data_IF_889341296030
#
_entry.id   IF_889341296030
#
_cell.length_a   1.000
_cell.length_b   1.000
_cell.length_c   1.000
_cell.angle_alpha   90.00
_cell.angle_beta   90.00
_cell.angle_gamma   90.00
#
_symmetry.space_group_name_H-M   'P 1'
#
loop_
_entity.id
_entity.type
_entity.pdbx_description
1 polymer ?
#
# COMPACT_ATOMS: atom_id res chain seq x y z
N UNK A 1 -22.03 1.19 -1.45
CA UNK A 1 -21.70 -0.48 -1.30
C UNK A 1 -23.18 -1.23 -1.25
N UNK A 2 -22.63 -2.43 -2.27
CA UNK A 2 -23.87 -3.24 -2.78
C UNK A 2 -23.68 -4.74 -1.97
N UNK A 3 -25.10 -5.59 -1.70
CA UNK A 3 -25.23 -6.31 -0.97
C UNK A 3 -25.62 -7.99 -1.56
N UNK A 4 -25.27 -8.64 -1.36
CA UNK A 4 -25.78 -9.99 -1.81
C UNK A 4 -25.87 -11.38 -1.28
N UNK A 5 -27.40 -11.65 -1.31
CA UNK A 5 -27.88 -12.68 -0.21
C UNK A 5 -27.29 -14.12 -0.57
N UNK A 6 -25.99 -14.83 -0.16
CA UNK A 6 -25.27 -16.12 -0.54
C UNK A 6 -26.11 -17.03 0.29
N UNK A 7 -26.81 -18.23 -0.25
CA UNK A 7 -27.34 -19.32 0.05
C UNK A 7 -25.99 -20.02 1.03
N UNK A 8 -26.44 -20.55 2.08
CA UNK A 8 -25.40 -21.49 3.06
C UNK A 8 -25.99 -22.42 3.51
N UNK A 9 -25.05 -23.41 3.38
CA UNK A 9 -25.54 -24.40 4.36
C UNK A 9 -25.55 -24.66 5.35
N UNK A 10 -26.02 -24.11 6.57
CA UNK A 10 -25.85 -24.03 8.09
C UNK A 10 -27.04 -23.85 9.04
N UNK A 11 -27.40 -24.10 9.92
CA UNK A 11 -28.59 -23.80 11.02
C UNK A 11 -29.13 -22.03 10.60
N UNK A 12 -29.79 -22.01 10.88
CA UNK A 12 -29.94 -20.63 11.20
C UNK A 12 -29.76 -19.86 12.17
N UNK A 13 -29.48 -18.87 12.51
CA UNK A 13 -29.19 -18.01 13.91
C UNK A 13 -27.04 -18.51 14.02
N UNK A 14 -26.91 -19.35 13.38
CA UNK A 14 -25.79 -19.56 13.14
C UNK A 14 -24.37 -18.48 12.95
N UNK A 15 -23.30 -18.32 13.04
CA UNK A 15 -22.58 -17.42 13.22
C UNK A 15 -21.32 -18.00 12.48
N UNK A 16 -20.25 -17.23 11.52
CA UNK A 16 -19.46 -18.17 11.13
C UNK A 16 -18.82 -17.32 9.97
N UNK A 17 -17.91 -17.07 9.56
CA UNK A 17 -16.75 -16.56 8.13
C UNK A 17 -17.14 -17.02 6.91
N UNK A 18 -17.73 -16.01 5.98
CA UNK A 18 -17.35 -16.55 4.75
C UNK A 18 -16.06 -15.69 4.40
N UNK A 19 -15.33 -16.64 3.13
CA UNK A 19 -14.15 -16.24 2.70
C UNK A 19 -14.21 -16.47 1.50
N UNK A 20 -14.17 -15.34 0.18
CA UNK A 20 -14.20 -15.53 -0.89
C UNK A 20 -13.28 -16.11 -1.47
N UNK A 21 -13.75 -17.26 -2.40
CA UNK A 21 -12.99 -17.97 -3.60
C UNK A 21 -12.17 -16.94 -4.72
N UNK A 22 -10.84 -16.94 -5.01
CA UNK A 22 -10.54 -16.51 -6.31
C UNK A 22 -11.27 -16.68 -7.68
N UNK A 23 -11.61 -15.50 -8.25
CA UNK A 23 -12.23 -15.95 -9.27
C UNK A 23 -11.66 -14.87 -10.88
N UNK A 24 -12.37 -15.46 -11.48
CA UNK A 24 -12.01 -15.53 -13.22
C UNK A 24 -12.26 -14.06 -13.67
N UNK A 25 -13.76 -13.67 -12.89
CA UNK A 25 -13.87 -12.20 -13.05
C UNK A 25 -12.85 -11.01 -11.79
N UNK A 26 -12.37 -10.64 -12.26
CA UNK A 26 -10.98 -9.67 -11.50
C UNK A 26 -11.75 -8.43 -10.96
N UNK A 27 -12.88 -7.94 -11.84
CA UNK A 27 -13.50 -7.06 -11.38
C UNK A 27 -15.01 -6.46 -10.44
N UNK A 28 -15.09 -7.55 -9.85
CA UNK A 28 -16.17 -7.99 -9.28
C UNK A 28 -15.24 -8.77 -7.53
N UNK A 29 -15.17 -7.68 -6.67
CA UNK A 29 -14.58 -8.13 -5.39
C UNK A 29 -15.46 -8.55 -4.61
N UNK A 30 -15.37 -9.56 -3.44
CA UNK A 30 -16.38 -9.64 -2.78
C UNK A 30 -15.18 -9.66 -1.11
N UNK A 31 -15.92 -9.40 0.10
CA UNK A 31 -15.16 -8.95 0.86
C UNK A 31 -15.13 -10.30 2.27
N UNK A 32 -14.09 -11.23 2.41
CA UNK A 32 -14.22 -11.83 3.80
C UNK A 32 -15.58 -11.15 4.49
N UNK A 33 -16.21 -11.94 5.16
CA UNK A 33 -17.32 -11.47 6.10
C UNK A 33 -17.45 -12.35 7.28
N UNK A 34 -17.52 -12.14 8.43
CA UNK A 34 -18.32 -12.32 9.54
C UNK A 34 -19.80 -12.34 9.88
N UNK A 35 -20.74 -13.20 9.16
CA UNK A 35 -22.07 -13.02 9.56
C UNK A 35 -23.00 -14.17 10.41
N UNK A 36 -23.77 -13.56 10.60
CA UNK A 36 -25.30 -14.80 11.08
C UNK A 36 -26.16 -14.88 10.18
N UNK A 37 -26.30 -16.51 10.32
CA UNK A 37 -26.88 -16.95 8.89
C UNK A 37 -28.70 -16.72 9.22
N UNK A 38 -29.31 -16.04 7.97
CA UNK A 38 -31.12 -15.55 8.23
C UNK A 38 -31.33 -16.27 7.24
N UNK A 39 -32.23 -17.33 7.64
CA UNK A 39 -33.29 -18.34 6.52
C UNK A 39 -32.26 -18.87 5.16
N UNK A 40 -31.45 -19.42 5.87
CA UNK A 40 -30.32 -19.99 4.99
C UNK A 40 -29.86 -19.06 4.24
N UNK A 41 -29.16 -18.07 4.74
CA UNK A 41 -28.27 -17.64 3.42
C UNK A 41 -27.94 -15.73 4.67
N UNK A 42 -26.74 -15.58 4.45
CA UNK A 42 -25.76 -14.50 4.43
C UNK A 42 -25.69 -13.23 3.89
N UNK A 43 -25.87 -12.02 4.10
CA UNK A 43 -25.19 -10.94 3.57
C UNK A 43 -23.78 -10.59 3.40
N UNK A 44 -23.52 -10.47 2.14
CA UNK A 44 -21.79 -10.00 1.77
C UNK A 44 -21.76 -8.66 1.05
N UNK A 45 -20.96 -7.85 1.23
CA UNK A 45 -20.42 -6.78 0.69
C UNK A 45 -19.78 -7.12 -0.61
N UNK A 46 -20.11 -6.49 -1.54
CA UNK A 46 -19.76 -6.41 -2.45
C UNK A 46 -19.02 -5.24 -3.92
N UNK A 47 -18.22 -4.75 -4.36
CA UNK A 47 -17.85 -3.98 -4.93
C UNK A 47 -17.50 -4.46 -6.14
N UNK A 48 -17.78 -3.85 -7.21
CA UNK A 48 -17.79 -4.00 -8.92
C UNK A 48 -17.13 -3.02 -9.04
N UNK A 49 -16.02 -3.13 -9.73
CA UNK A 49 -14.71 -2.23 -10.01
C UNK A 49 -15.22 -1.45 -11.72
N UNK A 50 -15.69 -2.55 -12.40
CA UNK A 50 -16.22 -2.26 -13.91
C UNK A 50 -17.30 -0.96 -13.68
N UNK A 51 -17.41 -0.02 -14.50
CA UNK A 51 -18.25 1.06 -15.08
C UNK A 51 -19.84 0.31 -15.18
N UNK A 52 -19.73 -1.01 -15.29
CA UNK A 52 -20.80 -1.26 -16.18
C UNK A 52 -21.79 -2.23 -15.30
N UNK A 53 -23.05 -3.07 -15.14
CA UNK A 53 -23.75 -3.40 -14.90
C UNK A 53 -23.30 -4.79 -14.93
N UNK A 54 -22.77 -5.91 -13.99
CA UNK A 54 -22.83 -7.29 -13.63
C UNK A 54 -23.14 -7.63 -12.84
N UNK A 55 -24.24 -8.73 -13.79
CA UNK A 55 -24.42 -9.90 -13.16
C UNK A 55 -23.82 -10.79 -12.32
N UNK A 56 -24.07 -11.17 -11.10
CA UNK A 56 -23.27 -12.63 -10.60
C UNK A 56 -23.89 -13.89 -11.25
N UNK A 57 -22.74 -14.40 -11.78
CA UNK A 57 -23.60 -16.14 -12.15
C UNK A 57 -23.85 -16.62 -11.59
N UNK A 58 -25.23 -17.02 -11.80
CA UNK A 58 -26.39 -18.35 -10.71
C UNK A 58 -25.33 -19.19 -11.04
N UNK A 59 -25.86 -20.23 -9.58
CA UNK A 59 -25.59 -21.15 -9.14
C UNK A 59 -24.09 -21.38 -9.25
N UNK A 60 -23.24 -20.69 -8.86
CA UNK A 60 -21.60 -20.76 -8.78
C UNK A 60 -21.32 -20.62 -7.13
N UNK A 61 -20.31 -21.40 -6.76
CA UNK A 61 -20.01 -21.28 -5.17
C UNK A 61 -18.91 -19.89 -5.03
N UNK A 62 -19.42 -18.63 -4.37
CA UNK A 62 -18.54 -17.38 -4.68
C UNK A 62 -17.81 -17.64 -3.31
N UNK A 63 -17.24 -18.45 -2.25
CA UNK A 63 -16.69 -18.72 -1.33
C UNK A 63 -17.12 -19.97 -0.49
N UNK A 64 -16.26 -20.38 0.33
CA UNK A 64 -16.57 -21.02 1.61
C UNK A 64 -16.66 -20.02 2.79
N UNK A 65 -17.80 -21.19 3.86
CA UNK A 65 -18.22 -20.91 4.96
C UNK A 65 -17.74 -21.35 5.98
N UNK A 66 -17.26 -21.42 7.00
CA UNK A 66 -16.86 -21.77 8.38
C UNK A 66 -17.62 -21.27 9.55
N UNK A 67 -18.21 -22.79 10.26
CA UNK A 67 -18.85 -22.15 11.02
C UNK A 67 -17.49 -21.12 12.23
N UNK A 68 -17.65 -20.58 13.64
CA UNK A 68 -16.93 -20.08 14.17
C UNK A 68 -16.86 -21.18 15.39
N UNK A 69 -17.71 -21.96 15.15
CA UNK A 69 -17.78 -23.12 16.87
C UNK A 69 -16.54 -23.83 16.29
N UNK A 70 -15.43 -23.97 15.04
CA UNK A 70 -14.75 -25.12 14.70
C UNK A 70 -13.17 -24.92 15.81
N UNK A 71 -12.95 -23.89 15.54
CA UNK A 71 -11.62 -23.38 15.89
C UNK A 71 -11.75 -21.41 16.14
N UNK A 72 -12.83 -20.86 15.69
CA UNK A 72 -12.21 -19.90 16.11
C UNK A 72 -13.04 -18.69 16.95
N UNK A 73 -12.74 -18.12 17.85
CA UNK A 73 -13.42 -17.12 18.26
C UNK A 73 -13.67 -16.13 17.77
N UNK A 74 -15.06 -15.64 17.11
CA UNK A 74 -15.31 -14.34 16.83
C UNK A 74 -15.45 -13.09 18.03
N UNK A 75 -14.39 -12.56 18.04
CA UNK A 75 -14.48 -11.05 19.22
C UNK A 75 -15.16 -10.33 18.22
N UNK A 76 -16.02 -9.96 19.23
CA UNK A 76 -17.00 -8.62 18.89
C UNK A 76 -15.71 -7.48 18.72
N UNK A 77 -15.89 -6.65 18.02
CA UNK A 77 -15.13 -5.54 17.98
C UNK A 77 -15.98 -4.52 18.98
N UNK A 78 -15.53 -4.94 20.23
CA UNK A 78 -15.84 -4.39 21.92
C UNK A 78 -15.10 -2.86 20.78
N UNK A 79 -15.31 -1.94 21.94
CA UNK A 79 -14.46 -0.97 21.77
C UNK A 79 -13.34 -0.17 22.17
N UNK A 80 -12.24 -1.64 21.38
CA UNK A 80 -11.10 -1.43 21.97
C UNK A 80 -10.80 -0.92 20.56
N UNK A 81 -11.60 -0.38 19.39
CA UNK A 81 -11.59 0.42 18.72
C UNK A 81 -11.92 1.61 18.65
N UNK A 82 -12.26 1.99 19.96
CA UNK A 82 -12.47 3.54 20.54
C UNK A 82 -11.08 4.66 20.08
N UNK A 83 -11.63 5.28 19.31
CA UNK A 83 -10.70 6.83 19.49
C UNK A 83 -9.98 6.31 20.16
N UNK A 84 -10.18 6.56 21.42
CA UNK A 84 -8.89 6.93 22.78
C UNK A 84 -8.65 5.91 22.89
N UNK A 85 -8.58 4.81 22.64
CA UNK A 85 -7.86 3.28 22.92
C UNK A 85 -6.98 3.20 21.70
N UNK A 86 -7.07 3.93 20.71
CA UNK A 86 -6.72 3.78 19.33
C UNK A 86 -5.58 5.08 19.42
N UNK A 87 -6.21 5.83 19.91
CA UNK A 87 -5.09 7.25 19.98
C UNK A 87 -4.12 6.52 21.12
N UNK A 88 -4.60 5.65 22.03
CA UNK A 88 -3.33 5.65 23.20
C UNK A 88 -2.56 4.49 22.64
N UNK A 89 -3.30 3.65 21.80
CA UNK A 89 -2.23 2.38 21.44
C UNK A 89 -1.10 2.90 20.05
N UNK A 90 -1.97 3.56 19.35
CA UNK A 90 -1.06 4.85 18.15
C UNK A 90 0.28 5.08 18.43
N UNK A 91 -0.04 6.52 19.63
CA UNK A 91 0.82 7.21 20.71
C UNK A 91 1.56 6.43 21.54
N UNK A 92 1.96 5.33 21.91
CA UNK A 92 1.65 4.25 22.92
C UNK A 92 4.24 4.34 22.80
N UNK A 93 4.05 4.73 21.70
CA UNK A 93 5.77 4.68 21.29
C UNK A 93 6.80 5.88 20.82
N UNK A 94 7.17 6.70 21.16
CA UNK A 94 8.36 7.65 21.25
C UNK A 94 7.59 8.98 21.17
N UNK A 95 8.23 9.20 22.47
CA UNK A 95 7.98 11.09 22.66
C UNK A 95 9.33 12.13 22.14
N UNK A 96 10.33 11.70 21.41
CA UNK A 96 10.98 12.12 21.30
C UNK A 96 10.87 12.72 20.15
N UNK A 97 11.03 14.37 20.24
CA UNK A 97 10.66 14.99 18.90
C UNK A 97 11.74 14.79 17.59
N UNK A 98 11.41 15.05 16.12
CA UNK A 98 11.81 14.63 15.22
C UNK A 98 12.94 15.89 14.83
N UNK A 99 13.95 15.72 14.12
CA UNK A 99 14.84 16.57 13.85
C UNK A 99 14.62 17.87 12.93
N UNK A 100 13.37 16.90 12.36
CA UNK A 100 13.13 18.39 11.15
C UNK A 100 11.30 18.46 11.55
N UNK A 101 10.96 18.40 13.00
CA UNK A 101 10.22 18.75 13.22
C UNK A 101 8.93 19.96 12.78
N UNK A 102 10.10 20.91 12.93
CA UNK A 102 9.55 22.67 13.37
C UNK A 102 9.14 22.93 11.62
N UNK A 103 10.18 22.03 10.65
CA UNK A 103 9.54 22.34 8.91
C UNK A 103 8.54 21.70 8.27
N UNK A 104 8.10 21.18 9.18
CA UNK A 104 6.62 19.93 8.78
C UNK A 104 5.40 20.70 8.51
N UNK A 105 5.36 20.67 6.99
CA UNK A 105 3.63 21.50 6.76
C UNK A 105 2.84 20.48 6.66
N UNK A 106 1.78 20.26 7.69
CA UNK A 106 0.34 20.01 7.94
C UNK A 106 -1.01 19.92 7.78
N UNK A 107 -1.00 21.62 7.50
CA UNK A 107 -2.05 21.85 6.11
C UNK A 107 -2.87 22.51 7.51
N UNK A 108 -4.13 22.60 7.48
CA UNK A 108 -5.27 23.29 8.30
C UNK A 108 -5.66 22.04 9.05
N UNK A 109 -5.65 22.27 10.71
CA UNK A 109 -6.32 21.24 11.95
C UNK A 109 -6.18 21.87 12.75
N UNK A 110 -7.57 21.53 13.61
CA UNK A 110 -7.06 21.55 14.72
C UNK A 110 -5.85 21.04 16.07
N UNK A 111 -6.06 21.76 16.85
CA UNK A 111 -4.45 22.05 17.69
C UNK A 111 -4.48 20.33 18.23
N UNK A 112 -5.55 19.49 18.37
CA UNK A 112 -5.71 18.26 18.95
C UNK A 112 -5.12 17.72 18.09
N UNK A 113 -5.28 17.37 16.88
CA UNK A 113 -5.80 16.64 15.88
C UNK A 113 -4.31 17.04 15.13
N UNK A 114 -3.48 18.38 15.35
CA UNK A 114 -2.04 18.22 14.95
C UNK A 114 -1.24 17.79 16.26
N UNK A 115 -1.17 17.59 17.40
CA UNK A 115 -0.50 16.83 18.39
C UNK A 115 -0.51 15.63 18.24
N UNK A 116 -1.79 15.11 17.78
CA UNK A 116 -1.69 13.38 17.06
C UNK A 116 -1.31 12.97 15.99
N UNK A 117 -1.26 13.99 14.73
CA UNK A 117 -0.35 13.73 13.61
C UNK A 117 1.49 13.84 14.12
N UNK A 118 1.61 14.53 14.80
CA UNK A 118 2.90 14.69 15.13
C UNK A 118 3.66 13.79 15.78
N UNK A 119 2.70 13.33 16.75
CA UNK A 119 3.10 11.88 17.84
C UNK A 119 3.03 11.29 16.85
N UNK A 120 2.30 10.69 16.16
CA UNK A 120 2.02 9.27 14.56
C UNK A 120 3.49 9.25 14.53
N UNK A 121 3.92 10.75 13.54
CA UNK A 121 5.31 11.35 12.95
C UNK A 121 6.26 10.57 13.82
N UNK A 122 6.64 10.97 14.79
CA UNK A 122 7.64 10.50 15.94
C UNK A 122 7.59 8.93 16.10
N UNK A 123 6.91 8.25 15.61
CA UNK A 123 6.59 6.54 15.94
C UNK A 123 7.65 6.45 14.69
N UNK A 124 8.00 7.02 13.38
CA UNK A 124 8.57 6.45 12.16
C UNK A 124 9.54 7.10 11.79
N UNK A 125 9.97 7.30 12.57
CA UNK A 125 11.61 8.63 12.30
C UNK A 125 12.28 7.90 11.12
N UNK A 126 12.85 7.03 10.97
CA UNK A 126 12.97 6.32 10.00
C UNK A 126 12.54 6.90 8.49
N UNK A 127 11.22 6.60 8.28
CA UNK A 127 10.85 7.43 7.07
C UNK A 127 10.39 8.72 7.37
N UNK A 128 10.04 9.59 8.10
CA UNK A 128 9.72 11.28 8.38
C UNK A 128 10.99 11.79 8.14
N UNK A 129 12.38 11.31 9.25
CA UNK A 129 13.50 12.38 8.95
C UNK A 129 14.11 12.71 7.95
N UNK A 130 14.82 13.52 7.15
CA UNK A 130 15.31 13.99 5.68
C UNK A 130 16.88 12.67 6.16
N UNK A 131 17.00 11.51 5.28
CA UNK A 131 18.29 10.69 5.24
C UNK A 131 19.32 11.68 4.47
N UNK A 132 20.43 11.63 4.42
CA UNK A 132 21.46 12.00 3.25
C UNK A 132 21.24 10.89 2.97
N UNK A 133 21.66 11.42 1.44
CA UNK A 133 21.73 10.50 0.09
C UNK A 133 20.48 10.09 -0.38
N UNK A 134 20.31 8.77 -1.24
CA UNK A 134 18.87 8.61 -1.98
C UNK A 134 18.87 7.12 -1.00
N UNK A 135 17.44 7.14 -1.13
CA UNK A 135 16.85 6.55 -0.30
C UNK A 135 17.55 5.24 -0.76
N UNK A 136 16.93 4.01 0.27
CA UNK A 136 17.47 2.72 0.27
C UNK A 136 16.93 2.40 -0.72
N UNK A 137 17.54 0.90 -1.42
CA UNK A 137 16.53 -0.24 -2.22
C UNK A 137 15.85 -0.47 -1.65
N UNK A 138 14.37 -0.97 -2.00
CA UNK A 138 13.24 -1.50 -1.70
C UNK A 138 13.40 -2.63 -1.42
N UNK A 139 12.99 -3.44 -0.15
CA UNK A 139 12.59 -4.46 0.24
C UNK A 139 11.71 -5.62 -0.54
N UNK A 140 11.02 -4.94 -1.46
CA UNK A 140 9.95 -5.45 -2.23
C UNK A 140 10.80 -6.33 -3.23
N UNK A 141 10.61 -7.42 -3.30
CA UNK A 141 10.89 -8.11 -4.48
C UNK A 141 9.96 -7.92 -5.70
N UNK A 142 9.78 -6.47 -6.07
CA UNK A 142 9.36 -6.48 -7.35
C UNK A 142 10.13 -5.37 -8.22
N UNK A 143 10.43 -5.57 -9.33
CA UNK A 143 11.13 -4.78 -10.39
C UNK A 143 10.62 -4.01 -11.17
N UNK A 144 10.93 -3.03 -11.41
CA UNK A 144 10.52 -2.21 -12.91
C UNK A 144 11.27 -2.69 -14.25
N UNK A 145 10.07 -3.17 -14.97
CA UNK A 145 10.86 -3.99 -16.51
C UNK A 145 10.24 -2.74 -17.72
N UNK A 146 11.30 -2.37 -18.38
CA UNK A 146 11.36 -1.67 -19.25
C UNK A 146 10.81 -2.09 -20.62
N UNK A 147 9.54 -2.24 -21.20
CA UNK A 147 9.52 -2.81 -22.28
C UNK A 147 10.00 -2.06 -23.78
N UNK A 148 10.89 -2.10 -23.76
CA UNK A 148 11.25 -1.70 -25.76
C UNK A 148 10.58 -1.97 -26.24
N UNK A 149 9.93 -3.19 -26.72
CA UNK A 149 9.59 -3.88 -28.05
C UNK A 149 10.29 -4.22 -28.70
N UNK A 150 10.46 -3.97 -29.61
CA UNK A 150 11.51 -4.12 -31.03
C UNK A 150 12.67 -3.25 -31.87
N UNK A 151 12.28 -2.23 -30.73
CA UNK A 151 13.00 -0.65 -30.67
C UNK A 151 14.31 -0.96 -30.65
N UNK A 152 15.55 -0.83 -31.43
CA UNK A 152 16.86 -0.93 -31.38
C UNK A 152 17.21 0.26 -30.26
N UNK A 153 17.98 -0.41 -30.13
CA UNK A 153 18.90 0.97 -28.81
C UNK A 153 19.48 2.24 -29.04
N UNK A 154 19.48 3.20 -28.92
CA UNK A 154 19.80 4.67 -28.72
C UNK A 154 20.63 5.32 -28.23
N UNK A 155 22.56 5.41 -28.90
CA UNK A 155 23.33 5.94 -28.54
C UNK A 155 23.44 7.38 -28.79
N UNK A 156 23.17 8.26 -27.78
CA UNK A 156 23.32 9.16 -28.03
C UNK A 156 25.24 9.90 -27.38
N UNK A 157 25.77 10.38 -28.09
CA UNK A 157 26.94 11.11 -27.55
C UNK A 157 27.01 12.10 -26.16
N UNK A 158 27.69 12.18 -25.06
CA UNK A 158 27.33 12.62 -24.04
C UNK A 158 27.81 14.02 -24.62
N UNK A 159 26.90 15.62 -23.53
CA UNK A 159 27.24 17.11 -23.87
C UNK A 159 28.35 17.33 -23.56
N UNK A 160 29.03 18.15 -23.96
CA UNK A 160 30.21 19.45 -23.35
C UNK A 160 29.39 20.09 -22.18
N UNK A 161 30.23 20.24 -21.08
CA UNK A 161 29.85 21.02 -19.94
C UNK A 161 30.92 21.83 -19.45
N UNK A 162 30.88 22.78 -19.22
CA UNK A 162 32.22 23.59 -18.70
C UNK A 162 32.70 22.40 -17.51
N UNK A 163 33.91 23.10 -17.53
CA UNK A 163 35.07 22.31 -16.41
C UNK A 163 33.96 22.39 -15.00
N UNK A 164 33.51 23.48 -14.45
CA UNK A 164 32.81 23.74 -13.10
C UNK A 164 31.45 23.02 -12.99
N UNK A 165 30.83 22.34 -13.93
CA UNK A 165 29.21 21.97 -14.13
C UNK A 165 29.84 20.56 -14.23
N UNK A 166 30.56 20.41 -14.93
CA UNK A 166 31.25 18.47 -15.03
C UNK A 166 31.81 18.35 -13.77
N UNK A 167 32.50 19.09 -12.65
CA UNK A 167 33.13 18.66 -11.36
C UNK A 167 31.35 18.77 -10.83
N UNK A 168 30.38 18.98 -10.71
CA UNK A 168 28.98 18.58 -9.81
C UNK A 168 28.08 17.35 -10.62
N UNK A 169 28.36 17.22 -11.78
CA UNK A 169 28.21 15.73 -12.55
C UNK A 169 28.84 14.54 -11.72
N UNK A 170 30.05 14.94 -11.47
CA UNK A 170 31.12 14.25 -11.13
C UNK A 170 30.88 13.39 -9.83
N UNK A 171 30.81 14.82 -9.18
CA UNK A 171 30.48 14.55 -7.64
C UNK A 171 29.42 14.01 -7.05
N UNK A 172 28.10 14.04 -8.09
CA UNK A 172 26.81 13.47 -8.02
C UNK A 172 27.11 12.43 -8.24
N UNK A 173 27.37 11.87 -9.49
CA UNK A 173 27.40 10.60 -10.01
C UNK A 173 28.47 9.54 -8.71
N UNK A 174 29.66 10.01 -8.30
CA UNK A 174 29.92 9.51 -7.29
C UNK A 174 29.01 9.13 -6.01
N UNK A 175 28.23 9.76 -5.52
CA UNK A 175 27.38 10.08 -4.50
C UNK A 175 26.27 9.05 -4.96
N UNK A 176 26.17 8.97 -6.08
CA UNK A 176 24.89 7.92 -6.31
C UNK A 176 25.73 6.53 -6.53
N UNK A 177 26.62 6.16 -6.99
CA UNK A 177 27.75 5.02 -6.65
C UNK A 177 28.05 4.91 -5.43
N UNK A 178 28.25 5.48 -4.67
CA UNK A 178 28.43 5.59 -3.05
C UNK A 178 26.96 4.73 -2.26
N UNK A 179 25.94 5.32 -2.70
CA UNK A 179 24.48 5.02 -2.20
C UNK A 179 24.39 4.07 -3.17
N UNK A 180 24.93 2.80 -4.06
CA UNK A 180 24.12 2.10 -4.57
C UNK A 180 22.71 2.33 -6.06
N UNK A 181 22.71 3.51 -6.03
CA UNK A 181 21.67 4.16 -6.87
C UNK A 181 21.53 3.61 -8.27
N UNK A 182 23.06 3.55 -8.93
CA UNK A 182 23.52 3.26 -10.14
C UNK A 182 25.09 2.75 -10.37
N UNK A 183 24.93 2.12 -11.45
CA UNK A 183 26.62 1.09 -11.56
C UNK A 183 27.12 1.44 -12.95
N UNK A 184 28.53 1.03 -13.18
CA UNK A 184 28.87 1.47 -14.07
C UNK A 184 28.10 0.46 -15.43
N UNK A 185 27.90 0.91 -16.11
CA UNK A 185 26.79 0.05 -17.42
C UNK A 185 27.85 -0.17 -18.81
N UNK A 186 27.78 -1.31 -19.05
CA UNK A 186 28.33 -1.65 -20.73
C UNK A 186 27.43 -1.45 -21.36
N UNK A 187 25.99 -1.13 -22.07
CA UNK A 187 24.92 -1.25 -22.46
C UNK A 187 25.30 -0.64 -23.68
N UNK A 188 24.23 -0.43 -25.18
CA UNK A 188 24.52 -0.51 -26.16
C UNK A 188 23.24 0.73 -26.38
N UNK A 189 22.77 1.30 -25.34
CA UNK A 189 21.85 2.47 -25.47
C UNK A 189 22.92 3.74 -24.53
N UNK A 190 22.51 5.02 -24.34
CA UNK A 190 22.85 6.19 -23.63
C UNK A 190 22.83 7.30 -24.14
N UNK A 191 22.00 8.27 -23.14
CA UNK A 191 21.66 9.76 -23.21
C UNK A 191 22.98 10.28 -22.65
N UNK A 192 22.98 11.55 -22.75
CA UNK A 192 23.65 12.65 -22.36
C UNK A 192 22.83 13.38 -21.03
N UNK A 193 23.27 13.54 -20.04
CA UNK A 193 23.24 14.19 -18.42
C UNK A 193 23.00 15.68 -18.99
N UNK A 194 22.00 16.01 -18.54
CA UNK A 194 21.68 17.82 -18.09
C UNK A 194 21.65 17.75 -16.58
N UNK A 195 22.57 19.61 -16.22
CA UNK A 195 22.22 19.97 -15.14
C UNK A 195 21.02 20.70 -14.66
N UNK A 196 20.67 20.83 -13.69
CA UNK A 196 18.64 21.52 -14.26
C UNK A 196 18.89 22.35 -13.06
#
# INVERSE_FOLDING_TARGET
MHHVHLAVEAPDGSVGMFVPKPRKERHLLLAPTVATVRAGRITVPVLSLAWRTTKLPTRETLGTWAPADADMEVLEVSGELDRAKVIAEVLKARTEPLSNEADLQMGDMEENDRDLMLQLMRNYPALIEPRKGCPPMTTLGVEHEIHTGDAAPIKVRPRRHAHTEQLVVDAEVDQMLNDGVVEEGNGAGGFPVVLV
#
